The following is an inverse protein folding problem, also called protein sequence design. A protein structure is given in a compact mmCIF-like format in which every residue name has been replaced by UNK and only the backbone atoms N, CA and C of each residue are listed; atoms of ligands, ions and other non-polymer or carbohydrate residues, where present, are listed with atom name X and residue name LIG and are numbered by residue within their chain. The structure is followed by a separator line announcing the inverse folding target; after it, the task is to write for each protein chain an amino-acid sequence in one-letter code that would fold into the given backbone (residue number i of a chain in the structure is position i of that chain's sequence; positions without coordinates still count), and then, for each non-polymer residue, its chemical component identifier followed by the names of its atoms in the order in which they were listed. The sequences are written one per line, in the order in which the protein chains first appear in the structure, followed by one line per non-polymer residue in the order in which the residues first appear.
data_IF_528627892862
#
_entry.id   IF_528627892862
#
_cell.length_a   1.000
_cell.length_b   1.000
_cell.length_c   1.000
_cell.angle_alpha   90.00
_cell.angle_beta   90.00
_cell.angle_gamma   90.00
#
_symmetry.space_group_name_H-M   'P 1'
#
loop_
_entity.id
_entity.type
_entity.pdbx_description
1 polymer ?
#
# COMPACT_ATOMS: atom_id res chain seq x y z
N UNK A 1 -21.13 -28.53 -3.21
CA UNK A 1 -20.88 -27.23 -3.66
C UNK A 1 -19.61 -26.51 -3.09
N UNK A 2 -18.50 -27.06 -3.28
CA UNK A 2 -17.29 -26.64 -2.79
C UNK A 2 -16.05 -26.26 -3.56
N UNK A 3 -15.58 -24.76 -3.84
CA UNK A 3 -14.25 -24.73 -3.83
C UNK A 3 -14.41 -23.33 -5.49
N UNK A 4 -14.55 -22.48 -5.15
CA UNK A 4 -13.87 -20.94 -5.30
C UNK A 4 -12.92 -20.20 -4.10
N UNK A 5 -11.50 -20.67 -3.80
CA UNK A 5 -11.35 -20.01 -2.59
C UNK A 5 -11.26 -18.54 -2.66
N UNK A 6 -10.96 -18.09 -1.56
CA UNK A 6 -10.77 -16.94 -0.65
C UNK A 6 -9.30 -17.05 -1.02
N UNK A 7 -8.34 -17.28 -1.62
CA UNK A 7 -7.06 -17.39 -1.40
C UNK A 7 -6.53 -16.70 -2.85
N UNK A 8 -7.57 -15.95 -3.75
CA UNK A 8 -6.65 -15.60 -5.37
C UNK A 8 -6.93 -14.01 -5.07
N UNK A 9 -6.83 -13.64 -3.91
CA UNK A 9 -6.51 -12.27 -4.00
C UNK A 9 -5.31 -11.67 -3.33
N UNK A 10 -4.38 -12.16 -3.39
CA UNK A 10 -3.10 -11.97 -2.77
C UNK A 10 -2.59 -10.57 -3.36
N UNK A 11 -3.14 -9.99 -4.41
CA UNK A 11 -2.59 -9.53 -5.50
C UNK A 11 -3.41 -7.96 -5.52
N UNK A 12 -2.97 -6.75 -5.56
CA UNK A 12 -3.80 -5.94 -5.49
C UNK A 12 -3.55 -5.60 -6.66
N UNK A 13 -4.87 -5.53 -8.13
CA UNK A 13 -4.68 -5.78 -9.55
C UNK A 13 -4.80 -4.25 -10.05
N UNK A 14 -3.83 -3.23 -9.97
CA UNK A 14 -3.26 -2.37 -10.71
C UNK A 14 -2.63 -2.54 -11.99
N UNK A 15 -3.91 -2.24 -12.59
CA UNK A 15 -3.30 -2.15 -14.42
C UNK A 15 -2.13 -1.79 -15.24
N UNK A 16 -2.30 -0.19 -14.76
CA UNK A 16 -1.67 0.76 -15.49
C UNK A 16 -1.18 1.53 -14.25
N UNK A 17 0.22 1.94 -14.54
CA UNK A 17 0.96 2.76 -14.09
C UNK A 17 0.01 4.46 -13.94
N UNK A 18 -0.19 4.75 -14.46
CA UNK A 18 -1.39 6.22 -14.77
C UNK A 18 -2.77 5.87 -14.05
N UNK A 19 -3.06 4.61 -13.95
CA UNK A 19 -4.24 4.55 -12.86
C UNK A 19 -3.92 4.96 -11.46
N UNK A 20 -5.18 5.85 -10.76
CA UNK A 20 -5.44 6.46 -9.85
C UNK A 20 -5.77 5.09 -8.96
N UNK A 21 -4.66 4.76 -7.73
CA UNK A 21 -4.76 4.09 -6.82
C UNK A 21 -6.21 4.64 -5.64
N UNK A 22 -6.65 3.09 -5.43
CA UNK A 22 -7.74 3.43 -4.48
C UNK A 22 -7.48 3.62 -3.12
N UNK A 23 -6.15 3.61 -2.80
CA UNK A 23 -6.09 3.84 -1.69
C UNK A 23 -4.98 4.89 -1.09
N UNK A 24 -4.79 5.54 -0.32
CA UNK A 24 -4.43 7.06 -0.16
C UNK A 24 -2.64 6.89 0.82
N UNK A 25 -2.88 5.66 1.78
CA UNK A 25 -1.57 5.45 2.06
C UNK A 25 -1.10 3.92 2.39
N UNK A 26 -0.17 3.17 1.88
CA UNK A 26 0.82 2.28 2.14
C UNK A 26 1.77 1.97 3.07
N UNK A 27 1.44 0.86 3.56
CA UNK A 27 1.88 0.54 5.02
C UNK A 27 2.78 -0.59 4.87
N UNK A 28 4.28 -0.89 5.21
CA UNK A 28 5.24 -1.70 4.55
C UNK A 28 6.37 -2.13 5.38
N UNK A 29 6.67 -3.06 5.68
CA UNK A 29 8.29 -3.67 6.65
C UNK A 29 9.23 -2.65 5.08
N UNK A 30 10.38 -2.03 5.66
CA UNK A 30 11.38 -1.68 5.01
C UNK A 30 12.10 -3.19 4.44
N UNK A 31 12.06 -4.38 5.07
CA UNK A 31 12.97 -5.30 4.42
C UNK A 31 12.29 -6.97 3.65
N UNK A 32 10.90 -6.16 3.62
CA UNK A 32 10.19 -7.28 3.20
C UNK A 32 8.84 -6.63 1.57
N UNK A 33 8.29 -7.24 0.80
CA UNK A 33 7.93 -6.73 0.06
C UNK A 33 5.91 -6.72 0.15
N UNK A 34 5.22 -7.34 1.35
CA UNK A 34 4.04 -7.48 2.05
C UNK A 34 3.57 -5.91 2.25
N UNK A 35 2.32 -5.76 1.59
CA UNK A 35 2.28 -4.44 1.80
C UNK A 35 0.04 -4.60 2.39
N UNK A 36 -0.02 -3.38 3.19
CA UNK A 36 -1.33 -3.02 3.84
C UNK A 36 -1.29 -1.42 3.26
N UNK A 37 -2.74 -1.38 2.67
CA UNK A 37 -3.30 -0.51 2.13
C UNK A 37 -4.61 0.27 2.88
N UNK A 38 -4.77 1.79 2.79
CA UNK A 38 -5.06 2.45 3.49
C UNK A 38 -6.25 3.70 3.05
N UNK A 39 -7.14 4.11 3.12
CA UNK A 39 -7.87 5.50 2.94
C UNK A 39 -7.28 6.50 3.92
N UNK A 40 -7.06 6.50 5.25
CA UNK A 40 -7.24 6.63 6.76
C UNK A 40 -5.71 6.67 7.16
N UNK A 41 -5.16 7.98 7.32
CA UNK A 41 -4.07 7.76 7.77
C UNK A 41 -3.86 7.23 9.35
N UNK A 42 -4.94 7.48 10.39
CA UNK A 42 -4.77 7.06 11.42
C UNK A 42 -5.25 5.07 11.15
N UNK A 43 -5.21 4.57 10.54
CA UNK A 43 -5.60 2.99 10.67
C UNK A 43 -3.88 2.37 10.20
N UNK A 44 -3.22 3.47 8.90
CA UNK A 44 -2.21 3.12 8.27
C UNK A 44 -1.21 3.21 9.72
N UNK A 45 -1.36 4.22 10.18
CA UNK A 45 -0.53 4.39 11.52
C UNK A 45 -0.89 3.34 12.53
N UNK A 46 -1.65 3.00 12.92
CA UNK A 46 -2.23 1.89 13.73
C UNK A 46 -1.68 1.00 13.66
N UNK A 47 -1.82 0.53 12.46
CA UNK A 47 -1.05 -0.96 11.38
C UNK A 47 -0.11 -1.06 11.81
N UNK A 48 1.18 0.17 11.84
CA UNK A 48 2.38 0.20 11.31
C UNK A 48 2.68 -0.01 12.94
N UNK A 49 2.54 1.10 13.55
CA UNK A 49 2.70 1.02 15.40
C UNK A 49 2.69 -0.28 15.98
N UNK A 50 1.78 -1.19 15.17
CA UNK A 50 1.67 -2.63 15.64
C UNK A 50 2.46 -3.43 14.75
N UNK A 51 3.12 -3.60 14.02
CA UNK A 51 4.14 -4.19 13.41
C UNK A 51 5.18 -3.63 14.47
N UNK A 52 5.36 -2.79 14.43
CA UNK A 52 6.83 -2.68 14.73
C UNK A 52 6.84 -3.07 15.80
N UNK A 53 6.10 -2.66 16.69
CA UNK A 53 6.08 -3.57 18.67
C UNK A 53 5.79 -5.00 18.55
N UNK A 54 5.62 -5.46 17.99
CA UNK A 54 5.22 -7.09 17.85
C UNK A 54 6.24 -7.70 16.82
N UNK A 55 7.13 -7.10 16.20
CA UNK A 55 8.01 -8.35 15.25
C UNK A 55 9.23 -7.45 15.40
N UNK A 56 9.25 -6.10 16.31
CA UNK A 56 10.63 -5.23 16.30
C UNK A 56 10.82 -4.71 15.16
N UNK A 57 10.02 -4.44 13.67
CA UNK A 57 10.75 -4.21 12.61
C UNK A 57 10.37 -2.60 11.97
N UNK A 58 11.06 -2.35 11.25
CA UNK A 58 11.08 -0.71 10.64
C UNK A 58 10.21 -0.59 9.74
N UNK A 59 8.88 -0.32 9.84
CA UNK A 59 8.11 0.03 8.95
C UNK A 59 8.11 1.36 8.64
N UNK A 60 7.67 1.26 7.18
CA UNK A 60 7.25 3.00 6.35
C UNK A 60 5.74 2.99 6.44
N UNK A 61 5.47 3.75 6.10
CA UNK A 61 4.35 4.93 5.45
C UNK A 61 4.56 5.36 4.10
N UNK A 62 4.35 5.05 3.41
CA UNK A 62 4.12 6.29 1.93
C UNK A 62 2.86 6.46 1.75
N UNK A 63 2.71 7.67 1.25
CA UNK A 63 1.48 8.10 0.98
C UNK A 63 1.65 8.80 -0.82
N UNK A 64 0.64 8.49 -1.08
CA UNK A 64 0.72 8.84 -2.88
C UNK A 64 0.91 10.16 -3.38
N UNK A 65 1.80 10.11 -4.44
CA UNK A 65 2.37 11.34 -5.12
C UNK A 65 2.35 11.11 -7.00
N UNK A 66 1.61 11.91 -7.62
CA UNK A 66 1.39 11.82 -9.16
C UNK A 66 2.46 12.27 -9.53
N UNK A 67 3.40 11.94 -10.40
CA UNK A 67 4.49 12.46 -11.13
C UNK A 67 3.95 13.20 -12.07
N UNK A 68 3.46 14.47 -12.29
CA UNK A 68 3.23 15.25 -13.40
C UNK A 68 3.76 15.21 -14.88
N UNK A 69 4.72 14.86 -14.47
CA UNK A 69 5.61 14.60 -15.93
C UNK A 69 5.68 13.03 -16.25
N UNK A 70 5.56 12.29 -15.67
CA UNK A 70 5.85 11.02 -16.34
C UNK A 70 4.07 10.30 -16.45
N UNK A 71 3.37 11.07 -15.53
CA UNK A 71 1.64 10.57 -15.28
C UNK A 71 1.84 9.28 -14.37
N UNK A 72 2.96 9.36 -13.56
CA UNK A 72 2.48 7.91 -12.90
C UNK A 72 2.60 7.86 -11.61
N UNK A 73 2.24 7.01 -10.54
CA UNK A 73 2.09 7.00 -9.26
C UNK A 73 2.78 6.56 -8.56
N UNK A 74 3.73 7.00 -7.36
CA UNK A 74 4.37 6.70 -6.66
C UNK A 74 4.09 6.99 -5.21
N UNK A 75 4.77 6.17 -4.37
CA UNK A 75 4.43 6.75 -3.06
C UNK A 75 5.84 7.62 -2.87
N UNK A 76 5.76 8.54 -1.43
CA UNK A 76 6.93 9.11 -0.64
C UNK A 76 6.84 8.82 1.25
N UNK A 77 8.02 8.40 1.24
CA UNK A 77 8.29 7.46 2.51
C UNK A 77 8.17 8.68 3.81
N UNK A 78 6.48 9.45 4.24
CA UNK A 78 7.15 10.21 5.02
C UNK A 78 7.07 10.03 6.11
N UNK A 79 6.75 8.73 6.13
CA UNK A 79 6.66 8.08 8.15
C UNK A 79 7.50 6.98 8.09
N UNK A 80 8.37 7.06 9.33
CA UNK A 80 8.97 5.77 9.77
C UNK A 80 8.98 5.52 11.08
N UNK A 81 8.01 4.04 11.52
CA UNK A 81 7.90 3.65 12.60
C UNK A 81 8.55 2.83 13.40
N UNK A 82 9.70 2.93 14.20
CA UNK A 82 10.34 1.94 14.96
C UNK A 82 10.17 1.97 16.49
N UNK A 83 10.23 0.29 17.15
CA UNK A 83 9.72 0.52 18.27
C UNK A 83 9.02 0.70 18.82
N UNK A 84 7.67 1.43 18.01
CA UNK A 84 6.28 2.12 17.65
C UNK A 84 6.75 3.43 17.76
N UNK A 85 7.94 4.34 18.27
CA UNK A 85 7.86 5.58 17.92
C UNK A 85 7.85 6.26 16.29
N UNK A 86 6.99 6.99 16.08
CA UNK A 86 7.42 7.63 14.73
C UNK A 86 7.83 8.39 14.42
N UNK A 87 8.53 8.40 13.28
CA UNK A 87 9.51 9.65 12.73
C UNK A 87 8.49 10.25 11.57
N UNK A 88 8.78 11.28 11.25
CA UNK A 88 8.32 11.90 10.15
C UNK A 88 9.33 13.18 9.30
N UNK A 89 9.59 12.42 8.04
CA UNK A 89 10.17 13.36 6.83
C UNK A 89 9.07 13.88 6.32
N UNK A 90 8.95 15.28 6.53
CA UNK A 90 8.42 16.30 5.67
C UNK A 90 8.89 16.85 4.54
N UNK A 91 10.17 16.13 4.29
CA UNK A 91 11.01 16.65 2.67
C UNK A 91 11.17 14.86 2.22
N UNK A 92 10.25 14.49 2.31
CA UNK A 92 10.33 13.03 1.82
C UNK A 92 10.47 12.79 0.52
N UNK A 93 10.83 12.26 -0.48
CA UNK A 93 10.70 12.48 -1.73
C UNK A 93 10.12 11.37 -2.21
N UNK A 94 9.65 11.51 -3.77
CA UNK A 94 9.09 10.34 -4.45
C UNK A 94 10.25 8.91 -4.12
N UNK A 95 9.14 7.98 -4.04
CA UNK A 95 10.52 6.64 -4.24
C UNK A 95 10.02 5.37 -4.98
N UNK A 96 9.18 5.70 -4.27
CA UNK A 96 8.14 3.57 -4.56
C UNK A 96 7.37 4.07 -5.61
N UNK A 97 7.62 3.01 -6.73
CA UNK A 97 6.22 3.56 -8.32
C UNK A 97 5.64 2.66 -7.93
N UNK A 98 4.07 2.64 -7.18
CA UNK A 98 3.01 1.98 -6.96
C UNK A 98 3.00 0.81 -7.60
N UNK A 99 2.84 0.65 -8.90
CA UNK A 99 2.36 0.11 -9.74
C UNK A 99 3.37 -1.62 -9.29
N UNK A 100 4.46 -0.74 -10.02
CA UNK A 100 5.68 -2.21 -9.73
C UNK A 100 5.53 -2.83 -8.03
N UNK A 101 5.91 -2.10 -7.20
CA UNK A 101 5.69 -2.76 -5.71
C UNK A 101 4.14 -3.33 -5.48
N UNK A 102 3.38 -2.86 -5.58
CA UNK A 102 1.66 -3.42 -5.69
C UNK A 102 1.61 -4.64 -6.19
N UNK A 103 2.23 -5.18 -7.41
CA UNK A 103 2.79 -6.23 -8.03
C UNK A 103 3.43 -7.18 -7.94
N UNK A 104 4.75 -6.91 -7.52
CA UNK A 104 5.64 -7.28 -7.18
C UNK A 104 5.50 -8.21 -5.57
N UNK A 105 4.84 -7.12 -4.60
CA UNK A 105 3.89 -7.72 -2.75
C UNK A 105 2.93 -8.39 -3.31
N UNK A 106 2.65 -8.53 -1.88
CA UNK A 106 1.18 -9.55 -1.87
C UNK A 106 0.44 -8.18 -0.74
N UNK A 107 -0.95 -8.00 -1.12
CA UNK A 107 -1.81 -7.29 -0.34
C UNK A 107 -2.62 -8.78 0.88
N UNK A 108 -2.35 -7.60 2.13
CA UNK A 108 -2.48 -8.40 3.21
C UNK A 108 -3.47 -7.79 3.85
N UNK A 109 -4.50 -6.82 3.48
CA UNK A 109 -5.58 -6.95 4.08
C UNK A 109 -6.56 -6.44 2.83
N UNK A 110 -7.19 -7.53 1.81
CA UNK A 110 -7.86 -6.55 0.65
C UNK A 110 -9.19 -6.85 1.46
N UNK A 111 -9.90 -5.90 0.70
CA UNK A 111 -11.51 -5.55 1.21
C UNK A 111 -12.12 -5.80 -0.34
N UNK A 112 -13.95 -5.51 0.13
CA UNK A 112 -14.01 -6.47 -1.17
C UNK A 112 -14.91 -5.17 -2.14
N UNK A 113 -15.12 -4.24 -1.31
CA UNK A 113 -15.59 -2.92 -1.57
C UNK A 113 -14.61 -2.23 -2.90
N UNK A 114 -13.14 -2.28 -2.55
CA UNK A 114 -12.28 -2.27 -3.75
C UNK A 114 -11.99 -2.87 -4.70
N UNK A 115 -12.12 -4.38 -4.02
CA UNK A 115 -12.13 -5.72 -5.14
C UNK A 115 -12.97 -5.55 -6.39
N UNK A 116 -14.53 -5.06 -6.24
CA UNK A 116 -15.47 -4.94 -6.95
C UNK A 116 -15.35 -3.72 -7.64
N UNK A 117 -14.83 -2.67 -7.07
CA UNK A 117 -14.59 -1.57 -7.93
C UNK A 117 -13.42 -1.89 -9.47
N UNK A 118 -12.71 -2.27 -8.91
CA UNK A 118 -11.27 -2.45 -9.68
C UNK A 118 -11.72 -3.91 -10.95
N UNK A 119 -12.43 -4.73 -10.30
CA UNK A 119 -13.17 -5.64 -11.01
C UNK A 119 -14.14 -4.74 -12.31
N UNK A 120 -15.34 -3.53 -11.84
CA UNK A 120 -16.09 -2.74 -13.04
C UNK A 120 -15.08 -2.09 -13.70
N UNK A 121 -13.79 -1.32 -13.05
CA UNK A 121 -12.72 -0.85 -14.25
C UNK A 121 -12.11 -1.51 -14.89
N UNK A 122 -11.62 -3.18 -14.35
CA UNK A 122 -11.43 -4.24 -15.63
C UNK A 122 -12.23 -4.33 -16.79
N UNK A 123 -13.51 -4.09 -16.90
CA UNK A 123 -14.86 -4.86 -17.45
C UNK A 123 -14.87 -3.58 -18.42
N UNK A 124 -14.73 -2.30 -18.34
CA UNK A 124 -15.34 -1.43 -18.96
C UNK A 124 -13.89 -0.75 -20.31
#
# INVERSE_FOLDING_TARGET
MQGESEKDMTKYPMKNKTDRPLFEYLVRDNMHLDYYLFDEFDKALKQAEKMSISDGRHILIYENYFNTKTREWHGCNTFDVIEGEVRYDKHAHPDLHLEFYVNAGEWMNPNQKWIDLLKEQAAG
#
